data_IF_436324769662
#
_entry.id   IF_436324769662
#
_cell.length_a   1.000
_cell.length_b   1.000
_cell.length_c   1.000
_cell.angle_alpha   90.00
_cell.angle_beta   90.00
_cell.angle_gamma   90.00
#
_symmetry.space_group_name_H-M   'P 1'
#
loop_
_entity.id
_entity.type
_entity.pdbx_description
1 polymer ?
#
# COMPACT_ATOMS: atom_id res chain seq x y z
N UNK A 1 17.59 -16.39 16.99
CA UNK A 1 17.54 -15.31 16.16
C UNK A 1 18.44 -14.59 15.95
N UNK A 2 19.76 -14.47 15.28
CA UNK A 2 20.61 -13.63 15.69
C UNK A 2 19.99 -11.90 15.11
N UNK A 3 20.39 -11.37 15.85
CA UNK A 3 20.79 -9.79 16.28
C UNK A 3 20.73 -9.46 15.10
N UNK A 4 19.87 -8.47 13.90
CA UNK A 4 20.47 -7.70 12.88
C UNK A 4 22.02 -7.32 12.68
N UNK A 5 23.16 -7.46 12.34
CA UNK A 5 24.17 -7.82 12.33
C UNK A 5 25.13 -6.69 11.60
N UNK A 6 24.34 -6.00 11.03
CA UNK A 6 24.95 -4.31 9.83
C UNK A 6 24.14 -3.48 10.48
N UNK A 7 25.61 -2.73 10.47
CA UNK A 7 25.16 -1.07 10.64
C UNK A 7 24.86 -0.95 9.35
N UNK A 8 23.89 -0.11 8.61
CA UNK A 8 23.38 0.18 7.35
C UNK A 8 24.41 1.26 7.12
N UNK A 9 25.38 1.24 6.07
CA UNK A 9 26.44 2.39 5.79
C UNK A 9 25.29 3.96 5.87
N UNK A 10 25.30 4.80 6.24
CA UNK A 10 24.79 6.20 6.07
C UNK A 10 23.20 6.47 6.37
N UNK A 11 22.33 5.06 7.15
CA UNK A 11 21.18 5.23 7.18
C UNK A 11 21.02 5.40 8.87
N UNK A 12 20.05 5.90 9.13
CA UNK A 12 20.10 6.22 10.70
C UNK A 12 19.33 4.62 11.21
N UNK A 13 19.86 4.20 12.47
CA UNK A 13 19.64 2.89 13.02
C UNK A 13 17.97 2.83 13.71
N UNK A 14 16.76 2.08 13.17
CA UNK A 14 15.28 2.78 13.69
C UNK A 14 15.00 1.55 14.40
N UNK A 15 15.69 0.67 14.52
CA UNK A 15 15.59 -0.35 15.91
C UNK A 15 15.18 -0.35 17.27
N UNK A 16 15.65 1.19 17.41
CA UNK A 16 14.90 1.49 18.77
C UNK A 16 13.89 2.06 18.71
N UNK A 17 13.21 2.75 17.33
CA UNK A 17 12.21 3.91 16.93
C UNK A 17 11.06 3.14 17.99
N UNK A 18 10.32 3.94 18.47
CA UNK A 18 8.95 3.93 19.39
C UNK A 18 7.93 3.98 17.61
N UNK A 19 6.74 4.18 18.25
CA UNK A 19 5.75 4.75 16.73
C UNK A 19 5.97 6.12 16.87
N UNK A 20 5.53 6.75 17.83
CA UNK A 20 5.96 8.27 17.86
C UNK A 20 7.43 9.15 16.81
N UNK A 21 8.35 7.96 17.54
CA UNK A 21 9.94 8.53 16.34
C UNK A 21 9.42 8.22 14.92
N UNK A 22 8.77 7.02 14.47
CA UNK A 22 8.21 6.94 13.10
C UNK A 22 7.64 7.65 12.68
N UNK A 23 6.10 8.20 13.55
CA UNK A 23 5.43 9.20 12.78
C UNK A 23 6.18 10.79 12.49
N UNK A 24 7.20 11.25 12.95
CA UNK A 24 8.10 12.12 13.69
C UNK A 24 8.70 12.32 12.25
N UNK A 25 9.61 10.88 11.84
CA UNK A 25 10.30 11.02 11.12
C UNK A 25 10.27 11.06 9.77
N UNK A 26 8.92 10.66 9.47
CA UNK A 26 8.58 10.48 8.10
C UNK A 26 7.83 12.04 7.84
N UNK A 27 7.20 12.56 8.79
CA UNK A 27 6.66 13.68 8.62
C UNK A 27 7.34 15.04 8.78
N UNK A 28 8.43 14.64 9.36
CA UNK A 28 9.80 15.85 8.84
C UNK A 28 10.46 15.28 7.30
N UNK A 29 10.17 14.01 7.02
CA UNK A 29 10.85 13.73 6.30
C UNK A 29 10.06 13.87 4.65
N UNK A 30 8.70 14.39 4.76
CA UNK A 30 8.06 14.57 3.87
C UNK A 30 8.04 16.31 3.72
N UNK A 31 8.79 16.88 4.56
CA UNK A 31 8.66 18.49 4.61
C UNK A 31 7.24 19.12 5.23
N UNK A 32 6.21 18.42 5.61
CA UNK A 32 5.29 18.37 6.65
C UNK A 32 5.57 19.56 7.55
N UNK A 33 4.44 20.51 8.09
CA UNK A 33 4.20 21.39 8.66
C UNK A 33 4.75 21.05 10.43
N UNK A 34 5.76 21.50 11.14
CA UNK A 34 6.24 20.98 12.56
C UNK A 34 5.42 21.18 13.37
N UNK A 35 4.58 22.51 13.31
CA UNK A 35 3.19 23.09 14.63
C UNK A 35 2.57 22.12 14.45
N UNK A 36 1.87 21.75 13.11
CA UNK A 36 0.98 20.77 13.36
C UNK A 36 0.92 19.68 14.17
N UNK A 37 2.41 18.69 14.44
CA UNK A 37 2.35 17.57 15.24
C UNK A 37 2.80 18.51 16.70
N UNK A 38 2.69 19.38 17.21
CA UNK A 38 2.78 19.88 18.44
C UNK A 38 1.42 20.18 19.13
N UNK A 39 0.55 20.75 17.81
CA UNK A 39 -1.07 21.15 18.06
C UNK A 39 -2.04 19.98 18.14
N UNK A 40 -1.84 19.07 17.75
CA UNK A 40 -2.58 17.79 17.25
C UNK A 40 -2.20 16.53 18.61
N UNK A 41 -3.15 16.53 19.94
CA UNK A 41 -2.79 15.12 20.62
C UNK A 41 -3.23 14.45 20.37
N UNK A 42 -1.63 13.63 19.90
CA UNK A 42 -1.89 12.17 19.53
C UNK A 42 -1.53 10.96 20.81
N UNK A 43 -3.18 10.00 21.26
CA UNK A 43 -2.47 8.86 21.85
C UNK A 43 -2.51 7.51 21.42
N UNK A 44 -1.38 7.09 21.69
CA UNK A 44 -0.87 5.91 20.77
C UNK A 44 -1.06 4.59 21.81
N UNK A 45 -2.69 4.27 22.54
CA UNK A 45 -2.72 3.61 23.49
C UNK A 45 -1.65 1.83 22.74
N UNK A 46 -0.93 1.51 23.96
CA UNK A 46 -0.29 0.04 23.54
C UNK A 46 1.19 0.33 22.99
N UNK A 47 1.65 1.44 22.67
CA UNK A 47 2.75 1.73 21.94
C UNK A 47 3.35 0.78 22.16
N UNK A 48 4.53 0.21 21.44
CA UNK A 48 5.92 -0.35 21.57
C UNK A 48 5.07 -2.33 22.03
N UNK A 49 3.44 -2.26 22.02
CA UNK A 49 3.25 -3.67 22.12
C UNK A 49 3.67 -4.93 20.71
N UNK A 50 3.97 -6.04 20.73
CA UNK A 50 4.52 -6.80 19.64
C UNK A 50 3.13 -6.51 18.79
N UNK A 51 1.99 -6.94 19.14
CA UNK A 51 0.67 -7.25 18.82
C UNK A 51 0.29 -7.90 17.83
N UNK A 52 1.40 -8.51 16.85
CA UNK A 52 1.32 -9.75 16.41
C UNK A 52 2.96 -10.50 16.48
N UNK A 53 2.62 -11.60 16.00
CA UNK A 53 4.32 -12.46 16.19
C UNK A 53 4.76 -12.62 14.72
N UNK A 54 5.83 -11.39 14.77
CA UNK A 54 6.36 -10.95 13.31
C UNK A 54 7.72 -10.60 13.15
N UNK A 55 8.91 -11.03 12.45
CA UNK A 55 10.41 -10.40 12.95
C UNK A 55 10.41 -8.98 12.64
N UNK A 56 9.13 -8.24 11.86
CA UNK A 56 9.08 -6.84 11.64
C UNK A 56 8.07 -6.24 12.41
N UNK A 57 8.58 -4.97 13.13
CA UNK A 57 7.38 -4.06 13.81
C UNK A 57 6.41 -3.84 13.23
N UNK A 58 4.97 -4.87 12.57
CA UNK A 58 4.05 -4.42 11.88
C UNK A 58 2.99 -3.77 12.32
N UNK A 59 2.90 -4.02 13.76
CA UNK A 59 1.76 -3.25 14.86
C UNK A 59 2.03 -1.74 14.81
N UNK A 60 3.40 -1.33 14.77
CA UNK A 60 3.89 0.03 14.88
C UNK A 60 4.12 0.56 13.46
N UNK A 61 4.09 -0.02 12.56
CA UNK A 61 3.97 0.30 11.56
C UNK A 61 2.39 0.88 10.93
N UNK A 62 1.75 -0.22 11.40
CA UNK A 62 0.30 -0.28 11.45
C UNK A 62 -0.26 1.65 12.17
N UNK A 63 -0.04 1.52 13.21
CA UNK A 63 -0.05 2.70 14.32
C UNK A 63 0.34 3.77 13.79
N UNK A 64 1.47 3.62 13.47
CA UNK A 64 2.22 4.85 12.64
C UNK A 64 1.43 5.42 11.56
N UNK A 65 1.49 4.75 10.59
CA UNK A 65 0.75 4.90 8.95
C UNK A 65 -0.76 5.66 9.21
N UNK A 66 -1.27 4.88 9.85
CA UNK A 66 -2.91 5.12 10.57
C UNK A 66 -3.17 6.45 11.25
N UNK A 67 -2.13 6.74 12.00
CA UNK A 67 -1.79 8.27 12.58
C UNK A 67 -1.44 9.04 11.87
N UNK A 68 -0.57 8.83 11.10
CA UNK A 68 0.22 9.84 10.04
C UNK A 68 -0.99 10.06 8.73
N UNK A 69 -2.03 9.44 8.32
CA UNK A 69 -2.88 9.68 7.92
C UNK A 69 -4.08 10.63 8.50
N UNK A 70 -4.52 10.11 9.62
CA UNK A 70 -5.23 11.09 10.53
C UNK A 70 -4.70 12.31 10.40
N UNK A 71 -3.51 12.63 10.69
CA UNK A 71 -2.84 13.75 11.41
C UNK A 71 -2.72 14.51 9.94
N UNK A 72 -2.37 13.74 8.95
CA UNK A 72 -2.68 15.01 7.55
C UNK A 72 -4.12 14.80 6.85
N UNK A 73 -4.90 14.73 7.60
CA UNK A 73 -6.40 14.73 7.34
C UNK A 73 -7.24 16.12 8.16
N UNK A 74 -6.42 15.56 9.03
CA UNK A 74 -6.98 17.14 10.38
C UNK A 74 -6.11 17.98 9.60
N UNK A 75 -4.89 17.91 9.35
CA UNK A 75 -4.07 19.55 9.02
C UNK A 75 -4.77 19.90 7.74
N UNK A 76 -5.42 19.22 6.83
CA UNK A 76 -6.45 19.93 5.30
C UNK A 76 -7.50 20.45 6.67
N UNK A 77 -8.66 19.23 7.51
CA UNK A 77 -9.51 20.47 8.14
C UNK A 77 -9.13 21.28 8.77
N UNK A 78 -8.17 21.67 9.43
CA UNK A 78 -7.49 23.18 10.09
C UNK A 78 -7.53 24.30 9.03
N UNK A 79 -6.95 23.96 7.76
CA UNK A 79 -6.62 24.60 7.16
C UNK A 79 -7.89 25.21 6.25
N UNK A 80 -8.75 24.17 6.12
CA UNK A 80 -10.23 24.42 5.13
C UNK A 80 -11.02 25.59 6.83
N UNK A 81 -11.08 25.26 7.92
CA UNK A 81 -12.05 25.67 8.85
C UNK A 81 -10.96 26.97 9.37
N UNK A 82 -10.00 27.30 9.07
CA UNK A 82 -8.92 28.24 9.82
C UNK A 82 -9.30 28.09 11.15
N UNK A 83 -9.51 27.10 11.98
CA UNK A 83 -10.02 26.67 13.47
C UNK A 83 -8.34 25.84 13.89
N UNK A 84 -7.43 26.71 14.15
CA UNK A 84 -6.11 26.57 14.95
C UNK A 84 -6.03 26.27 16.51
N UNK A 85 -7.18 26.83 16.87
CA UNK A 85 -7.37 26.98 18.49
C UNK A 85 -7.72 25.71 19.44
N UNK A 86 -8.43 24.50 18.56
CA UNK A 86 -8.77 23.66 19.21
C UNK A 86 -8.66 21.93 19.43
N UNK A 87 -7.39 21.63 19.75
CA UNK A 87 -6.97 20.35 19.54
C UNK A 87 -8.02 19.42 19.47
N UNK A 88 -8.08 18.47 17.93
CA UNK A 88 -8.44 17.79 17.89
C UNK A 88 -7.61 16.23 18.39
N UNK A 89 -8.17 15.85 19.20
CA UNK A 89 -7.46 14.54 19.61
C UNK A 89 -7.23 13.26 18.44
N UNK A 90 -6.08 12.58 18.07
CA UNK A 90 -6.20 11.37 17.65
C UNK A 90 -5.71 10.66 18.60
N UNK A 91 -6.62 9.22 18.46
CA UNK A 91 -6.46 8.17 19.14
C UNK A 91 -6.16 6.53 18.24
N UNK A 92 -4.82 6.29 18.36
CA UNK A 92 -4.88 4.75 17.31
C UNK A 92 -4.33 3.56 18.16
N UNK A 93 -5.80 3.17 18.77
CA UNK A 93 -5.05 1.96 19.34
C UNK A 93 -4.52 1.10 18.30
N UNK A 94 -3.37 -0.07 18.87
CA UNK A 94 -1.94 -0.68 18.39
C UNK A 94 -3.35 -1.73 18.20
N UNK A 95 -4.54 -2.58 18.59
CA UNK A 95 -5.28 -3.81 18.21
C UNK A 95 -5.97 -3.45 17.08
N UNK A 96 -6.56 -1.94 16.98
CA UNK A 96 -7.34 -1.60 15.68
C UNK A 96 -6.64 -1.63 14.69
N UNK A 97 -5.23 -1.01 14.43
CA UNK A 97 -4.31 -0.64 13.76
C UNK A 97 -3.81 -2.22 13.00
N UNK A 98 -3.67 -2.89 13.90
CA UNK A 98 -3.56 -4.22 13.03
C UNK A 98 -4.21 -5.14 13.08
N UNK A 99 -5.72 -4.91 13.13
CA UNK A 99 -7.45 -5.29 12.38
C UNK A 99 -7.13 -4.95 11.48
N UNK A 100 -6.80 -3.30 11.46
CA UNK A 100 -7.28 -2.73 10.07
C UNK A 100 -6.44 -3.68 9.02
N UNK A 101 -5.18 -3.74 8.89
CA UNK A 101 -4.10 -4.23 8.26
C UNK A 101 -4.39 -5.56 7.76
N UNK A 102 -5.43 -6.47 8.50
CA UNK A 102 -5.40 -7.58 8.17
C UNK A 102 -7.21 -7.41 7.73
N UNK A 103 -8.02 -5.84 7.34
CA UNK A 103 -9.09 -5.91 7.56
C UNK A 103 -9.80 -7.12 6.09
N UNK A 104 -9.43 -7.26 5.02
CA UNK A 104 -9.85 -8.44 4.63
C UNK A 104 -9.96 -10.05 4.62
N UNK A 105 -9.31 -10.01 5.94
CA UNK A 105 -9.69 -11.47 6.74
C UNK A 105 -11.17 -11.38 7.55
N UNK A 106 -11.36 -10.25 7.52
CA UNK A 106 -12.53 -10.31 9.28
C UNK A 106 -13.51 -9.90 8.48
N UNK A 107 -14.08 -9.22 7.21
CA UNK A 107 -15.20 -9.14 6.89
C UNK A 107 -15.94 -10.96 6.64
N UNK A 108 -17.47 -10.70 6.36
CA UNK A 108 -18.22 -11.52 6.32
C UNK A 108 -19.49 -11.23 5.36
N UNK A 109 -19.66 -12.30 3.84
CA UNK A 109 -20.13 -11.47 3.00
C UNK A 109 -21.36 -12.58 3.25
N UNK A 110 -22.60 -12.30 3.62
CA UNK A 110 -23.82 -13.26 3.61
C UNK A 110 -23.13 -14.35 4.69
N UNK A 111 -23.26 -13.88 5.54
CA UNK A 111 -22.25 -14.46 6.91
C UNK A 111 -21.30 -15.45 7.01
N UNK A 112 -20.39 -15.36 5.45
CA UNK A 112 -19.20 -16.24 4.87
C UNK A 112 -17.90 -15.57 5.33
N UNK A 113 -16.48 -15.81 5.20
CA UNK A 113 -16.02 -15.57 5.40
C UNK A 113 -15.27 -15.23 4.04
N UNK A 114 -14.51 -14.33 3.67
CA UNK A 114 -13.33 -14.05 2.61
C UNK A 114 -13.00 -15.42 1.45
N UNK A 115 -13.01 -15.85 0.82
CA UNK A 115 -12.40 -16.70 0.15
C UNK A 115 -10.72 -15.68 -0.30
N UNK A 116 -9.58 -16.97 -0.05
CA UNK A 116 -8.53 -16.67 -0.72
C UNK A 116 -8.51 -15.83 -1.16
N UNK A 117 -7.70 -14.88 -1.87
CA UNK A 117 -7.34 -14.18 -3.04
C UNK A 117 -6.29 -15.13 -4.07
N UNK A 118 -5.34 -16.41 -3.46
CA UNK A 118 -4.54 -16.86 -3.88
C UNK A 118 -4.84 -17.91 -4.61
N UNK A 119 -4.01 -18.32 -5.72
CA UNK A 119 -4.24 -19.75 -6.61
C UNK A 119 -3.77 -20.87 -5.76
N UNK A 120 -3.70 -21.78 -6.36
CA UNK A 120 -3.65 -22.78 -6.16
C UNK A 120 -2.10 -23.67 -6.30
N UNK A 121 -1.22 -22.79 -7.56
CA UNK A 121 0.36 -22.96 -7.60
C UNK A 121 1.37 -21.68 -6.96
N UNK A 122 0.72 -20.62 -6.24
CA UNK A 122 1.02 -19.72 -5.73
C UNK A 122 1.94 -19.94 -4.33
N UNK A 123 2.72 -18.97 -3.68
CA UNK A 123 3.74 -19.11 -2.24
C UNK A 123 4.91 -19.47 -2.56
N UNK A 124 5.11 -19.97 -1.41
CA UNK A 124 6.90 -20.13 -1.08
C UNK A 124 7.33 -21.87 -1.20
N UNK A 125 8.14 -21.68 -2.39
CA UNK A 125 8.54 -23.13 -2.70
C UNK A 125 10.28 -23.30 -3.15
N UNK A 126 11.08 -24.15 -2.58
CA UNK A 126 12.22 -24.72 -2.42
C UNK A 126 12.73 -24.58 -3.83
N UNK A 127 13.91 -23.73 -4.33
CA UNK A 127 14.73 -23.80 -5.34
C UNK A 127 16.43 -24.76 -4.68
N UNK A 128 17.15 -25.10 -5.53
CA UNK A 128 18.30 -25.84 -5.72
C UNK A 128 19.31 -25.02 -4.57
N UNK A 129 19.29 -23.37 -3.66
CA UNK A 129 19.99 -23.00 -3.32
C UNK A 129 19.47 -22.15 -2.32
N UNK A 130 18.00 -22.27 -2.32
CA UNK A 130 17.31 -21.11 -1.44
C UNK A 130 15.75 -21.33 -1.86
N UNK A 131 14.96 -20.38 -1.79
CA UNK A 131 13.50 -20.59 -2.18
C UNK A 131 12.87 -19.24 -3.09
N UNK A 132 11.96 -19.64 -3.38
CA UNK A 132 11.51 -18.30 -4.03
C UNK A 132 10.25 -18.46 -4.00
N UNK A 133 9.24 -17.26 -4.18
CA UNK A 133 7.84 -16.46 -3.44
C UNK A 133 7.28 -16.27 -4.92
N UNK A 134 6.16 -17.01 -5.58
CA UNK A 134 5.02 -16.73 -6.68
C UNK A 134 3.49 -16.35 -6.18
N UNK A 135 3.73 -15.85 -7.24
CA UNK A 135 1.66 -15.16 -6.96
C UNK A 135 1.56 -15.31 -8.45
N UNK A 136 -0.06 -16.60 -8.35
CA UNK A 136 -0.83 -16.93 -9.03
C UNK A 136 -2.00 -15.85 -8.89
N UNK A 137 -2.17 -15.03 -8.10
CA UNK A 137 -3.96 -14.52 -8.26
C UNK A 137 -4.52 -14.64 -9.43
N UNK A 138 -3.80 -14.22 -10.86
CA UNK A 138 -4.45 -14.16 -12.23
C UNK A 138 -4.39 -15.14 -12.87
N UNK A 139 -5.38 -15.19 -13.81
CA UNK A 139 -5.07 -16.44 -14.76
C UNK A 139 -3.47 -16.60 -15.57
N UNK A 140 -3.18 -15.04 -16.48
CA UNK A 140 -1.82 -14.93 -16.81
C UNK A 140 -1.06 -15.32 -15.94
N UNK A 141 -1.18 -14.63 -14.75
CA UNK A 141 0.33 -14.99 -13.55
C UNK A 141 0.36 -16.83 -13.77
N UNK A 142 -0.92 -17.21 -13.94
CA UNK A 142 -0.71 -18.55 -13.51
C UNK A 142 0.27 -19.56 -14.67
N UNK A 143 -0.58 -18.70 -15.89
CA UNK A 143 0.12 -18.92 -17.39
C UNK A 143 1.13 -19.25 -17.14
N UNK A 144 1.85 -17.81 -16.99
CA UNK A 144 3.25 -17.43 -16.79
C UNK A 144 4.65 -18.13 -16.46
N UNK A 145 3.56 -18.65 -15.12
CA UNK A 145 4.43 -19.80 -13.89
C UNK A 145 4.49 -20.76 -15.10
N UNK A 146 3.65 -21.87 -14.99
CA UNK A 146 3.52 -22.67 -16.18
C UNK A 146 4.56 -22.79 -17.26
N UNK A 147 4.18 -21.54 -18.16
CA UNK A 147 5.09 -21.53 -19.33
C UNK A 147 6.76 -21.32 -18.88
N UNK A 148 7.09 -20.70 -17.63
CA UNK A 148 8.46 -20.63 -17.18
C UNK A 148 9.02 -22.21 -17.11
N UNK A 149 7.94 -23.10 -16.20
CA UNK A 149 7.98 -24.28 -15.59
C UNK A 149 7.66 -25.87 -16.36
N UNK A 150 7.80 -25.18 -17.83
CA UNK A 150 7.22 -25.90 -18.61
C UNK A 150 6.03 -27.65 -18.68
N UNK A 151 4.87 -26.80 -17.37
CA UNK A 151 3.68 -27.70 -16.57
C UNK A 151 3.19 -27.16 -17.93
N UNK A 152 1.64 -27.81 -17.78
CA UNK A 152 0.55 -27.48 -18.22
C UNK A 152 0.03 -26.71 -17.39
N UNK A 153 -0.90 -25.48 -17.52
CA UNK A 153 -1.47 -24.59 -16.91
C UNK A 153 -2.96 -24.84 -16.62
N UNK A 154 -3.45 -25.79 -17.09
CA UNK A 154 -4.58 -26.32 -16.86
C UNK A 154 -4.58 -27.66 -15.51
N UNK A 155 -3.47 -28.36 -15.72
CA UNK A 155 -3.51 -29.47 -14.85
C UNK A 155 -2.50 -29.49 -13.48
N UNK A 156 -1.56 -28.34 -14.18
CA UNK A 156 -0.23 -28.57 -12.89
C UNK A 156 -0.87 -28.30 -11.98
N UNK A 157 -0.25 -28.81 -10.43
CA UNK A 157 -0.23 -28.52 -8.69
C UNK A 157 0.69 -28.06 -8.41
N UNK A 158 0.52 -28.09 -7.14
CA UNK A 158 1.21 -26.90 -6.21
C UNK A 158 2.82 -28.05 -6.10
N UNK A 159 2.82 -29.47 -6.45
CA UNK A 159 3.73 -30.43 -5.78
C UNK A 159 4.79 -30.45 -7.68
N UNK A 160 3.52 -30.27 -8.56
CA UNK A 160 4.64 -30.40 -10.13
C UNK A 160 5.41 -29.15 -9.87
N UNK A 161 5.01 -27.53 -9.44
CA UNK A 161 5.63 -26.34 -9.66
C UNK A 161 6.88 -26.98 -8.28
N UNK A 162 6.68 -27.50 -7.53
CA UNK A 162 7.71 -27.61 -6.30
C UNK A 162 9.07 -28.67 -6.49
N UNK A 163 8.90 -29.78 -7.71
CA UNK A 163 9.49 -30.79 -8.38
C UNK A 163 10.38 -29.76 -9.25
N UNK A 164 9.38 -29.21 -9.81
CA UNK A 164 10.08 -28.35 -11.15
C UNK A 164 11.16 -27.03 -10.64
N UNK A 165 11.06 -26.69 -9.50
CA UNK A 165 11.42 -25.44 -9.13
C UNK A 165 12.92 -25.78 -8.45
N UNK A 166 13.05 -27.02 -8.04
CA UNK A 166 14.48 -27.48 -7.51
C UNK A 166 15.55 -27.80 -8.52
N UNK A 167 15.01 -27.64 -9.98
CA UNK A 167 16.27 -27.76 -10.58
C UNK A 167 16.79 -26.40 -11.12
N UNK A 168 16.28 -25.41 -10.47
CA UNK A 168 16.91 -23.84 -10.72
C UNK A 168 17.46 -23.36 -9.24
N UNK A 169 18.42 -22.53 -9.92
CA UNK A 169 18.19 -21.49 -8.74
C UNK A 169 17.74 -20.39 -8.28
N UNK A 170 17.13 -20.24 -7.42
CA UNK A 170 16.22 -19.24 -6.59
C UNK A 170 16.44 -17.60 -7.77
N UNK A 171 18.01 -16.84 -7.54
CA UNK A 171 17.93 -16.03 -8.71
C UNK A 171 17.85 -16.37 -9.98
N UNK A 172 18.28 -17.19 -10.80
CA UNK A 172 18.36 -17.60 -11.90
C UNK A 172 16.82 -17.72 -12.46
N UNK A 173 16.20 -18.32 -11.47
CA UNK A 173 14.52 -18.75 -11.96
C UNK A 173 13.89 -17.30 -11.48
N UNK A 174 14.05 -16.56 -11.34
CA UNK A 174 13.33 -15.09 -11.20
C UNK A 174 14.08 -14.30 -12.17
N UNK A 175 14.61 -14.33 -12.39
CA UNK A 175 15.34 -13.79 -13.90
C UNK A 175 14.39 -14.70 -15.02
N UNK A 176 14.15 -15.41 -15.23
CA UNK A 176 13.61 -16.32 -16.09
C UNK A 176 12.20 -16.01 -16.33
N UNK A 177 11.84 -15.66 -15.36
CA UNK A 177 10.13 -15.85 -14.69
C UNK A 177 10.21 -14.07 -15.03
N UNK A 178 10.58 -13.03 -14.79
CA UNK A 178 10.57 -11.52 -15.22
C UNK A 178 10.89 -10.96 -16.88
N UNK A 179 11.40 -11.81 -17.35
CA UNK A 179 11.92 -12.35 -18.76
C UNK A 179 10.49 -12.76 -19.51
N UNK A 180 9.29 -13.22 -19.15
CA UNK A 180 8.65 -14.36 -19.54
C UNK A 180 7.32 -14.03 -18.64
N UNK A 181 6.99 -12.47 -18.28
CA UNK A 181 6.05 -12.03 -17.58
C UNK A 181 5.46 -12.53 -15.91
N UNK A 182 6.30 -13.75 -15.28
CA UNK A 182 5.84 -14.42 -14.56
C UNK A 182 5.82 -13.51 -13.26
N UNK A 183 5.59 -13.78 -12.00
CA UNK A 183 5.83 -13.17 -10.95
C UNK A 183 6.28 -14.11 -10.03
N UNK A 184 7.62 -14.23 -10.02
CA UNK A 184 8.22 -15.25 -9.22
C UNK A 184 9.65 -14.30 -8.44
N UNK A 185 9.94 -14.52 -7.77
CA UNK A 185 10.85 -13.76 -6.66
C UNK A 185 11.94 -14.18 -5.88
N UNK A 186 12.75 -14.32 -6.04
CA UNK A 186 13.54 -14.94 -4.88
C UNK A 186 13.86 -14.28 -3.70
N UNK A 187 13.92 -15.04 -2.49
CA UNK A 187 14.22 -15.00 -0.94
C UNK A 187 15.13 -14.79 -1.13
N UNK A 188 15.70 -13.58 -0.41
CA UNK A 188 16.95 -13.08 0.02
C UNK A 188 16.88 -12.94 1.38
N UNK A 189 18.91 -12.78 2.01
CA UNK A 189 18.77 -12.44 3.10
C UNK A 189 19.22 -10.99 3.03
N UNK A 190 19.12 -10.71 4.45
CA UNK A 190 19.36 -9.31 4.35
C UNK A 190 21.13 -8.82 3.57
N UNK A 191 21.85 -9.74 3.76
CA UNK A 191 23.23 -9.16 3.08
C UNK A 191 23.01 -9.06 1.91
N UNK A 192 22.27 -10.89 0.73
CA UNK A 192 22.14 -10.45 -0.54
C UNK A 192 21.09 -9.45 -1.34
N UNK A 193 20.09 -8.96 0.07
CA UNK A 193 19.57 -7.64 -0.56
C UNK A 193 20.33 -6.43 -0.54
N UNK A 194 21.51 -6.13 0.11
CA UNK A 194 21.60 -4.81 0.63
C UNK A 194 23.18 -4.63 -0.83
N UNK A 195 23.73 -6.21 -1.38
CA UNK A 195 24.67 -6.28 -2.30
C UNK A 195 23.86 -6.32 -3.49
N UNK A 196 22.40 -6.50 -3.83
CA UNK A 196 21.19 -6.50 -4.85
C UNK A 196 21.58 -5.03 -5.33
N UNK A 197 21.29 -5.18 -7.07
CA UNK A 197 21.27 -3.60 -7.66
C UNK A 197 20.09 -2.87 -6.90
N UNK A 198 18.31 -3.37 -6.95
CA UNK A 198 17.78 -2.58 -6.32
C UNK A 198 17.88 -2.19 -4.90
N UNK A 199 18.52 -3.21 -4.32
CA UNK A 199 19.02 -2.80 -2.54
C UNK A 199 20.04 -1.81 -2.56
N UNK A 200 21.18 -1.62 -3.30
CA UNK A 200 21.84 -0.47 -3.90
C UNK A 200 21.83 0.79 -3.96
N UNK A 201 20.85 0.45 -5.01
CA UNK A 201 19.87 2.29 -5.55
C UNK A 201 18.78 2.39 -4.59
N UNK A 202 18.12 2.06 -3.52
CA UNK A 202 17.59 2.54 -2.54
C UNK A 202 18.50 3.18 -1.63
N UNK A 203 20.13 2.76 -1.11
CA UNK A 203 20.70 2.94 -0.31
C UNK A 203 21.12 4.36 -0.82
N UNK A 204 21.48 4.28 -2.03
CA UNK A 204 22.50 4.82 -2.75
C UNK A 204 21.64 6.54 -2.60
N UNK A 205 21.02 6.82 -2.38
CA UNK A 205 20.09 8.39 -2.77
C UNK A 205 19.02 8.26 -1.35
N UNK A 206 18.56 7.53 -0.93
CA UNK A 206 17.00 7.93 -0.46
C UNK A 206 17.16 6.97 1.20
N UNK A 207 16.94 8.03 2.65
CA UNK A 207 16.55 7.51 3.88
C UNK A 207 15.08 7.22 3.85
N UNK A 208 13.92 7.73 2.40
CA UNK A 208 12.48 7.69 2.75
C UNK A 208 12.25 6.72 1.24
N UNK A 209 10.84 6.13 1.73
CA UNK A 209 10.49 4.69 0.42
C UNK A 209 9.73 6.06 0.11
N UNK A 210 9.24 7.38 -0.08
CA UNK A 210 8.35 8.34 -0.01
C UNK A 210 8.56 9.72 -0.81
N UNK A 211 8.75 10.10 -1.61
CA UNK A 211 9.04 11.40 -2.33
C UNK A 211 7.48 12.21 -2.65
N UNK A 212 8.05 13.74 -1.85
CA UNK A 212 7.01 14.62 -2.34
C UNK A 212 7.78 15.67 -3.73
N UNK A 213 7.40 15.77 -4.87
CA UNK A 213 8.22 16.78 -5.57
C UNK A 213 6.63 17.70 -6.16
N UNK A 214 6.97 18.62 -5.69
CA UNK A 214 6.19 20.02 -6.04
C UNK A 214 6.07 19.96 -7.71
N UNK A 215 5.36 20.03 -8.38
CA UNK A 215 5.26 20.27 -9.51
C UNK A 215 4.85 21.64 -10.21
N UNK A 216 5.38 22.07 -11.00
CA UNK A 216 5.98 23.50 -10.65
C UNK A 216 4.33 24.72 -10.40
N UNK A 217 4.71 25.64 -9.96
CA UNK A 217 4.19 26.86 -10.53
C UNK A 217 2.62 27.49 -10.81
N UNK A 218 1.61 26.22 -10.23
CA UNK A 218 0.70 26.67 -10.09
C UNK A 218 0.33 28.10 -9.27
N UNK A 219 -0.25 29.12 -9.88
CA UNK A 219 -0.22 30.26 -8.81
C UNK A 219 -1.55 30.06 -8.14
N UNK A 220 -2.45 29.31 -8.00
CA UNK A 220 -3.47 28.02 -7.14
C UNK A 220 -2.85 27.96 -5.98
N UNK A 221 -2.66 28.70 -5.05
CA UNK A 221 -3.09 28.51 -4.10
C UNK A 221 -3.53 26.90 -3.38
N UNK A 222 -3.25 26.22 -2.62
CA UNK A 222 -4.15 25.18 -2.37
C UNK A 222 -5.74 25.48 -1.56
N UNK A 223 -5.66 27.04 -1.47
CA UNK A 223 -7.19 27.33 -1.09
C UNK A 223 -8.12 27.35 -2.03
N UNK A 224 -7.34 27.53 -3.72
CA UNK A 224 -8.38 27.25 -5.05
C UNK A 224 -8.66 25.83 -4.94
N UNK A 225 -7.96 25.05 -4.80
CA UNK A 225 -8.67 23.38 -4.79
C UNK A 225 -9.78 22.90 -3.54
N UNK A 226 -9.13 24.00 -2.43
CA UNK A 226 -10.21 23.67 -0.50
C UNK A 226 -11.67 24.53 -1.30
N UNK A 227 -12.17 25.18 -2.57
CA UNK A 227 -13.02 25.78 -2.57
C UNK A 227 -14.45 24.83 -2.60
N UNK A 228 -14.14 22.99 -2.59
CA UNK A 228 -15.06 22.38 -2.61
C UNK A 228 -15.18 21.55 -1.56
N UNK A 229 -13.93 21.57 -0.68
CA UNK A 229 -13.70 21.15 0.74
C UNK A 229 -15.12 21.67 1.72
N UNK A 230 -15.86 21.29 2.41
CA UNK A 230 -16.17 21.94 3.21
C UNK A 230 -16.49 22.29 4.77
N UNK A 231 -16.71 23.60 4.50
CA UNK A 231 -15.92 24.24 6.52
C UNK A 231 -17.05 23.05 7.17
N UNK A 232 -16.96 23.10 8.58
CA UNK A 232 -17.28 22.17 9.36
C UNK A 232 -18.37 21.13 9.26
N UNK A 233 -17.57 20.43 8.21
CA UNK A 233 -17.93 19.18 8.04
C UNK A 233 -17.95 18.42 8.53
N UNK A 234 -19.01 16.71 8.66
CA UNK A 234 -18.47 15.84 9.82
C UNK A 234 -17.29 15.29 9.51
N UNK A 235 -16.58 15.42 9.01
CA UNK A 235 -14.95 14.76 8.33
C UNK A 235 -14.21 15.09 7.26
N UNK A 236 -12.73 14.94 8.17
CA UNK A 236 -12.09 16.05 7.60
C UNK A 236 -11.54 16.42 6.02
N UNK A 237 -12.49 15.07 5.36
CA UNK A 237 -11.62 14.85 3.54
C UNK A 237 -13.30 15.88 3.15
N UNK A 238 -14.14 15.91 3.77
CA UNK A 238 -15.41 16.32 3.44
C UNK A 238 -15.38 16.94 1.91
N UNK A 239 -15.95 16.60 0.63
CA UNK A 239 -16.03 17.20 -0.39
C UNK A 239 -14.95 17.11 -1.29
N UNK A 240 -13.39 16.86 -1.02
CA UNK A 240 -12.41 16.53 -1.39
C UNK A 240 -12.55 15.46 -2.45
N UNK A 241 -12.26 15.14 -3.91
CA UNK A 241 -12.64 14.38 -4.78
C UNK A 241 -11.36 13.71 -5.17
N UNK A 242 -11.47 12.64 -5.02
CA UNK A 242 -10.56 11.11 -5.38
C UNK A 242 -10.67 10.68 -6.51
N UNK A 243 -10.18 10.48 -8.07
CA UNK A 243 -10.22 10.23 -9.26
C UNK A 243 -9.30 8.47 -8.81
N UNK A 244 -9.69 7.81 -8.66
CA UNK A 244 -8.76 6.44 -8.23
C UNK A 244 -8.47 5.49 -9.64
N UNK A 245 -7.33 5.40 -9.92
CA UNK A 245 -6.65 4.73 -11.35
C UNK A 245 -6.15 3.25 -11.08
N UNK A 246 -6.79 2.58 -10.30
CA UNK A 246 -5.82 1.93 -8.92
C UNK A 246 -6.21 0.46 -9.07
N UNK A 247 -5.00 -0.47 -8.92
CA UNK A 247 -5.68 -1.96 -8.90
C UNK A 247 -5.12 -2.63 -7.85
N UNK A 248 -5.60 -3.59 -7.14
CA UNK A 248 -4.90 -5.01 -6.35
C UNK A 248 -5.55 -4.40 -4.67
N UNK A 249 -3.80 -4.47 -4.09
CA UNK A 249 -3.90 -3.56 -2.96
C UNK A 249 -3.71 -2.15 -2.01
N UNK A 250 -1.99 -1.62 -2.64
CA UNK A 250 -1.95 -0.55 -2.01
C UNK A 250 -2.03 0.82 -2.23
N UNK A 251 -2.37 1.22 -3.17
CA UNK A 251 -3.35 2.26 -3.99
C UNK A 251 -4.32 2.03 -3.30
N UNK A 252 -5.26 1.03 -3.68
CA UNK A 252 -6.65 0.83 -2.99
C UNK A 252 -6.97 1.10 -1.91
N UNK A 253 -5.88 0.97 -1.02
CA UNK A 253 -5.77 1.21 0.34
C UNK A 253 -5.79 2.58 0.69
N UNK A 254 -5.03 3.11 -0.03
CA UNK A 254 -5.04 4.73 0.08
C UNK A 254 -6.18 5.18 -0.48
N UNK A 255 -7.07 4.74 -1.38
CA UNK A 255 -8.12 5.40 -1.59
C UNK A 255 -9.36 5.24 -0.64
N UNK A 256 -9.53 3.76 -0.12
CA UNK A 256 -10.24 3.15 1.13
C UNK A 256 -9.70 4.39 2.75
N UNK A 257 -8.72 4.75 2.24
CA UNK A 257 -8.49 5.62 3.42
C UNK A 257 -8.79 6.83 3.72
N UNK A 258 -8.63 7.53 2.36
CA UNK A 258 -9.27 9.24 2.28
C UNK A 258 -10.68 8.62 2.22
N UNK A 259 -11.02 8.38 1.42
CA UNK A 259 -13.19 7.54 1.63
C UNK A 259 -13.96 7.95 3.31
N UNK A 260 -12.14 6.84 4.39
CA UNK A 260 -12.70 6.94 5.53
C UNK A 260 -12.51 8.48 6.38
N UNK A 261 -11.91 9.30 5.86
CA UNK A 261 -11.67 10.78 5.96
C UNK A 261 -13.14 11.45 5.63
N UNK A 262 -13.69 10.93 4.84
CA UNK A 262 -14.92 11.72 4.25
C UNK A 262 -15.09 12.24 2.86
N UNK A 263 -13.74 11.74 2.04
CA UNK A 263 -13.57 12.07 0.57
C UNK A 263 -14.30 11.36 -0.49
N UNK A 264 -14.55 12.47 -1.84
CA UNK A 264 -15.31 11.43 -2.80
C UNK A 264 -14.78 10.93 -3.38
N UNK A 265 -14.67 9.04 -3.05
CA UNK A 265 -13.33 8.40 -3.88
C UNK A 265 -14.00 7.94 -5.26
N UNK A 266 -14.27 8.02 -6.09
CA UNK A 266 -14.33 7.32 -7.55
C UNK A 266 -13.20 6.12 -8.04
N UNK A 267 -13.73 5.02 -7.62
CA UNK A 267 -12.14 4.27 -8.46
C UNK A 267 -12.69 3.33 -9.47
N UNK A 268 -12.01 3.93 -10.34
CA UNK A 268 -12.13 3.72 -12.01
C UNK A 268 -11.53 2.43 -12.26
N UNK A 269 -12.24 0.96 -12.97
CA UNK A 269 -11.56 0.21 -13.05
C UNK A 269 -11.69 -0.59 -14.76
N UNK A 270 -10.75 -1.53 -15.08
CA UNK A 270 -11.47 -1.91 -16.29
C UNK A 270 -12.23 -2.95 -16.74
N UNK A 271 -13.19 -2.85 -17.07
CA UNK A 271 -13.60 -4.42 -18.03
C UNK A 271 -13.00 -5.41 -18.49
N UNK A 272 -11.73 -4.89 -19.15
CA UNK A 272 -10.87 -5.94 -19.45
C UNK A 272 -9.52 -6.47 -18.92
N UNK A 273 -9.96 -6.28 -17.36
CA UNK A 273 -9.03 -6.74 -16.38
C UNK A 273 -9.48 -7.51 -15.78
N UNK A 274 -8.97 -8.82 -14.90
CA UNK A 274 -9.10 -9.90 -13.95
C UNK A 274 -9.70 -8.63 -12.67
N UNK A 275 -10.54 -8.78 -11.97
CA UNK A 275 -10.66 -8.30 -10.50
C UNK A 275 -10.26 -9.13 -9.51
N UNK A 276 -10.01 -9.23 -8.35
CA UNK A 276 -9.94 -9.85 -7.18
C UNK A 276 -11.24 -9.33 -5.83
N UNK A 277 -12.46 -10.13 -6.39
CA UNK A 277 -13.85 -9.36 -5.91
C UNK A 277 -13.60 -9.71 -4.47
N UNK A 278 -12.95 -10.70 -3.82
CA UNK A 278 -12.65 -10.64 -1.93
C UNK A 278 -11.84 -10.08 -2.09
N UNK A 279 -10.47 -9.15 -2.33
CA UNK A 279 -10.11 -8.06 -1.62
C UNK A 279 -10.48 -6.85 -2.45
N UNK A 280 -11.34 -6.69 -3.22
CA UNK A 280 -11.85 -5.37 -3.90
C UNK A 280 -12.98 -4.71 -3.12
N UNK A 281 -13.89 -6.10 -2.53
CA UNK A 281 -15.20 -5.67 -1.36
C UNK A 281 -14.23 -5.34 -0.06
N UNK A 282 -13.31 -5.34 0.72
CA UNK A 282 -12.33 -4.82 1.56
C UNK A 282 -11.99 -3.62 1.32
N UNK A 283 -11.13 -3.59 -0.08
CA UNK A 283 -10.60 -1.91 -0.35
C UNK A 283 -11.53 -1.19 -0.95
N UNK A 284 -12.82 -1.61 -1.44
CA UNK A 284 -13.68 -0.80 -1.99
C UNK A 284 -14.67 -0.21 -0.93
N UNK A 285 -14.50 -0.13 0.22
CA UNK A 285 -15.13 0.53 1.32
C UNK A 285 -14.97 1.72 1.42
N UNK A 286 -16.36 2.37 1.18
CA UNK A 286 -16.43 4.33 0.92
C UNK A 286 -16.26 4.30 0.24
N UNK A 287 -16.12 3.99 -1.21
CA UNK A 287 -16.00 4.23 -2.54
C UNK A 287 -16.89 4.17 -3.35
N UNK A 288 -17.06 4.82 -4.06
CA UNK A 288 -17.68 4.10 -5.53
C UNK A 288 -16.81 4.11 -6.58
N UNK A 289 -17.51 3.32 -7.57
CA UNK A 289 -16.84 2.56 -9.20
C UNK A 289 -17.38 2.77 -9.79
N UNK A 290 -16.77 2.92 -11.44
CA UNK A 290 -17.13 2.49 -12.59
C UNK A 290 -16.29 1.61 -13.39
N UNK A 291 -16.58 1.23 -14.48
CA UNK A 291 -15.94 0.74 -15.91
C UNK A 291 -15.67 1.65 -16.59
N UNK A 292 -14.57 2.19 -16.72
CA UNK A 292 -13.95 2.70 -18.25
C UNK A 292 -13.29 1.52 -18.95
N UNK A 293 -13.13 1.63 -20.36
CA UNK A 293 -12.45 1.34 -21.60
C UNK A 293 -11.38 2.16 -21.71
N UNK A 294 -10.36 2.57 -21.34
CA UNK A 294 -9.62 3.76 -21.81
C UNK A 294 -8.96 3.27 -22.81
N UNK A 295 -8.80 2.32 -23.70
CA UNK A 295 -8.47 2.11 -24.77
C UNK A 295 -9.52 2.73 -26.52
N UNK A 296 -10.69 2.97 -26.07
CA UNK A 296 -11.60 3.61 -26.49
C UNK A 296 -11.20 5.15 -26.78
N UNK A 297 -12.03 5.50 -27.69
CA UNK A 297 -11.87 7.10 -27.48
C UNK A 297 -12.71 7.47 -27.02
N UNK A 298 -13.95 7.06 -26.22
CA UNK A 298 -15.20 7.14 -25.35
C UNK A 298 -14.41 7.32 -24.31
N UNK A 299 -13.84 6.22 -23.70
CA UNK A 299 -13.61 5.96 -22.43
C UNK A 299 -12.49 6.62 -21.66
N UNK A 300 -11.54 7.51 -22.90
CA UNK A 300 -10.57 8.53 -23.04
C UNK A 300 -11.06 9.70 -22.45
N UNK A 301 -12.65 10.28 -23.19
CA UNK A 301 -13.00 11.43 -22.85
C UNK A 301 -13.94 11.15 -21.81
N UNK A 302 -14.29 10.24 -21.22
CA UNK A 302 -15.03 10.20 -20.23
C UNK A 302 -13.87 10.13 -19.16
N UNK A 303 -12.67 9.75 -19.05
CA UNK A 303 -11.52 9.75 -17.86
C UNK A 303 -11.47 11.15 -17.55
N UNK A 304 -10.88 12.18 -18.88
CA UNK A 304 -10.47 12.87 -19.18
C UNK A 304 -11.95 14.17 -18.39
N UNK A 305 -12.65 13.88 -18.85
CA UNK A 305 -13.78 14.46 -18.15
C UNK A 305 -14.05 14.25 -16.55
N UNK A 306 -13.76 13.48 -16.51
CA UNK A 306 -13.82 12.97 -14.66
C UNK A 306 -12.31 13.70 -13.80
N UNK A 307 -11.14 13.61 -14.62
CA UNK A 307 -10.27 14.31 -14.67
C UNK A 307 -10.05 15.64 -14.17
N UNK A 308 -10.85 16.38 -15.00
CA UNK A 308 -10.79 17.71 -14.71
C UNK A 308 -11.48 18.13 -13.42
N UNK A 309 -12.40 17.27 -12.81
CA UNK A 309 -13.03 17.81 -11.62
C UNK A 309 -12.70 16.90 -10.13
N UNK A 310 -11.46 16.41 -10.12
CA UNK A 310 -10.69 15.69 -9.18
C UNK A 310 -9.45 16.28 -8.74
N UNK A 311 -9.46 16.29 -7.68
CA UNK A 311 -8.55 17.03 -6.52
C UNK A 311 -7.24 16.13 -6.52
N UNK A 312 -7.30 15.04 -6.65
CA UNK A 312 -6.30 13.50 -6.66
C UNK A 312 -6.20 13.00 -7.45
N UNK A 313 -5.19 12.49 -8.32
CA UNK A 313 -5.32 11.16 -8.98
C UNK A 313 -4.67 10.27 -8.61
#
# INVERSE_FOLDING_TARGET
MDSWPHSWNGQPDRSAYTTRDTIEHIWHGLGLPQDALARINVDLPSEGGIAIPSSFKIGHLAQASICLSALAASLVDHQVNDTLSEPQAIRVPLEHAVAEFGSEKHYLLDGKPAKSAWGTLGGLHKTADGHVRMHDNFPNHRNAICKVLELDSETATKEDVAEKTLQWKSAELETAALKNDAVIFALRSYQEWETSGPGQAIMAGHNLPIRLTKMAGSGANPTEAALHIRQNADRCLRGLRVLELSRVIAAPVAGKTLAAHGADVLWVTSPNLPSLPALDIDVGRGKRSIQLDIKTEDGKQDLEHLARDADVL
#
